data_IF_022098201502
#
_entry.id   IF_022098201502
#
_cell.length_a   1.000
_cell.length_b   1.000
_cell.length_c   1.000
_cell.angle_alpha   90.00
_cell.angle_beta   90.00
_cell.angle_gamma   90.00
#
_symmetry.space_group_name_H-M   'P 1'
#
loop_
_entity.id
_entity.type
_entity.pdbx_description
1 polymer ?
#
# COMPACT_ATOMS: atom_id res chain seq x y z
N UNK A 1 29.17 -28.01 19.86
CA UNK A 1 28.69 -27.12 18.66
C UNK A 1 28.03 -27.97 17.91
N UNK A 2 26.89 -28.19 18.30
CA UNK A 2 25.81 -29.02 17.05
C UNK A 2 25.50 -28.25 16.28
N UNK A 3 26.04 -28.35 14.90
CA UNK A 3 25.16 -27.79 13.35
C UNK A 3 23.88 -28.64 13.23
N UNK A 4 23.03 -27.96 13.51
CA UNK A 4 21.57 -27.93 13.37
C UNK A 4 21.33 -27.50 11.84
N UNK A 5 21.41 -28.68 10.48
CA UNK A 5 21.39 -29.07 9.40
C UNK A 5 19.94 -29.11 9.65
N UNK A 6 19.10 -27.92 8.89
CA UNK A 6 17.87 -27.67 8.21
C UNK A 6 17.22 -28.84 7.06
N UNK A 7 17.02 -29.57 7.23
CA UNK A 7 17.05 -30.51 6.12
C UNK A 7 15.87 -29.43 5.71
N UNK A 8 15.60 -28.67 4.65
CA UNK A 8 14.49 -28.14 3.94
C UNK A 8 13.82 -28.97 3.08
N UNK A 9 12.45 -29.57 3.34
CA UNK A 9 11.80 -30.63 3.24
C UNK A 9 11.35 -29.51 2.02
N UNK A 10 11.67 -29.52 0.72
CA UNK A 10 10.84 -28.89 -0.66
C UNK A 10 9.10 -29.30 -0.55
N UNK A 11 8.78 -28.88 -0.19
CA UNK A 11 6.99 -29.08 -0.55
C UNK A 11 7.21 -28.98 -1.83
N UNK A 12 6.82 -29.81 -2.69
CA UNK A 12 6.13 -29.61 -3.86
C UNK A 12 4.90 -29.49 -3.98
N UNK A 13 4.38 -27.96 -4.43
CA UNK A 13 2.74 -28.15 -4.38
C UNK A 13 2.15 -28.66 -5.81
N UNK A 14 1.73 -29.39 -5.41
CA UNK A 14 0.54 -30.26 -6.42
C UNK A 14 0.04 -29.49 -7.68
N UNK A 15 -0.15 -29.03 -9.14
CA UNK A 15 -0.88 -28.46 -10.13
C UNK A 15 -2.13 -28.06 -9.13
N UNK A 16 -2.65 -28.63 -8.57
CA UNK A 16 -4.73 -28.65 -8.12
C UNK A 16 -4.13 -27.16 -6.85
N UNK A 17 -3.35 -27.10 -5.45
CA UNK A 17 -2.69 -26.67 -4.62
C UNK A 17 -2.43 -25.42 -5.44
N UNK A 18 -1.54 -25.14 -6.45
CA UNK A 18 -1.59 -24.17 -7.38
C UNK A 18 -2.74 -23.40 -7.84
N UNK A 19 -3.60 -24.01 -8.45
CA UNK A 19 -4.64 -23.87 -8.74
C UNK A 19 -5.31 -23.19 -7.30
N UNK A 20 -5.88 -23.99 -6.36
CA UNK A 20 -6.34 -23.39 -5.41
C UNK A 20 -6.06 -22.15 -4.50
N UNK A 21 -4.41 -22.16 -4.26
CA UNK A 21 -3.86 -20.54 -4.02
C UNK A 21 -4.20 -19.63 -4.48
N UNK A 22 -3.70 -19.82 -5.92
CA UNK A 22 -4.11 -18.68 -7.01
C UNK A 22 -5.26 -18.12 -6.73
N UNK A 23 -6.57 -18.92 -7.46
CA UNK A 23 -7.53 -18.70 -7.09
C UNK A 23 -8.30 -17.75 -5.34
N UNK A 24 -7.56 -18.42 -4.52
CA UNK A 24 -7.45 -17.72 -2.96
C UNK A 24 -7.15 -16.20 -2.96
N UNK A 25 -6.43 -16.09 -3.67
CA UNK A 25 -4.91 -15.01 -4.15
C UNK A 25 -6.20 -14.06 -4.18
N UNK A 26 -7.05 -13.84 -5.88
CA UNK A 26 -7.54 -13.16 -6.55
C UNK A 26 -8.76 -12.95 -6.14
N UNK A 27 -9.13 -14.09 -4.67
CA UNK A 27 -10.59 -13.95 -4.53
C UNK A 27 -9.97 -13.11 -2.63
N UNK A 28 -9.02 -12.96 -2.25
CA UNK A 28 -9.16 -12.06 -1.37
C UNK A 28 -8.77 -10.72 -1.62
N UNK A 29 -8.21 -10.41 -2.79
CA UNK A 29 -7.98 -9.21 -3.36
C UNK A 29 -9.45 -8.56 -3.91
N UNK A 30 -10.38 -9.15 -4.74
CA UNK A 30 -11.54 -8.96 -4.96
C UNK A 30 -12.36 -8.77 -3.90
N UNK A 31 -12.40 -9.57 -3.17
CA UNK A 31 -13.06 -9.26 -1.95
C UNK A 31 -12.96 -8.31 -1.35
N UNK A 32 -11.79 -8.42 -1.02
CA UNK A 32 -11.24 -6.89 -0.10
C UNK A 32 -11.69 -5.75 -0.81
N UNK A 33 -10.92 -5.42 -2.48
CA UNK A 33 -11.06 -4.04 -2.70
C UNK A 33 -12.72 -4.10 -3.23
N UNK A 34 -13.23 -4.91 -4.08
CA UNK A 34 -14.56 -5.14 -4.45
C UNK A 34 -15.30 -4.75 -3.07
N UNK A 35 -14.98 -5.17 -2.19
CA UNK A 35 -15.92 -5.65 -0.93
C UNK A 35 -16.49 -3.71 -0.45
N UNK A 36 -15.25 -3.40 -0.49
CA UNK A 36 -14.63 -1.97 -0.12
C UNK A 36 -15.72 -0.87 -0.82
N UNK A 37 -15.43 -1.01 -2.57
CA UNK A 37 -16.40 -0.73 -3.20
C UNK A 37 -17.71 -0.78 -3.48
N UNK A 38 -18.31 -2.32 -2.89
CA UNK A 38 -19.78 -2.26 -3.06
C UNK A 38 -19.89 -1.94 -2.00
N UNK A 39 -19.89 -1.57 -0.18
CA UNK A 39 -19.88 -0.50 0.54
C UNK A 39 -20.58 0.77 -0.04
N UNK A 40 -19.47 1.29 -0.56
CA UNK A 40 -19.15 2.70 -1.12
C UNK A 40 -20.46 2.87 -2.26
N UNK A 41 -21.01 1.97 -2.94
CA UNK A 41 -22.00 1.70 -3.92
C UNK A 41 -23.52 1.74 -3.24
N UNK A 42 -23.40 0.79 -2.40
CA UNK A 42 -24.38 0.72 -1.01
C UNK A 42 -25.03 2.01 -0.75
N UNK A 43 -23.96 2.34 -0.11
CA UNK A 43 -24.44 3.08 1.68
C UNK A 43 -23.57 4.25 1.11
N UNK A 44 -22.97 4.81 -0.10
CA UNK A 44 -22.11 6.37 -0.23
C UNK A 44 -22.67 7.24 -0.23
N UNK A 45 -24.20 6.99 -0.71
CA UNK A 45 -25.34 7.97 -0.84
C UNK A 45 -25.91 8.69 0.45
N UNK A 46 -26.23 7.66 1.46
CA UNK A 46 -26.82 7.99 3.04
C UNK A 46 -25.82 8.04 3.62
N UNK A 47 -24.49 7.49 3.62
CA UNK A 47 -23.14 8.41 4.00
C UNK A 47 -22.61 9.46 3.99
N UNK A 48 -23.27 10.10 2.45
CA UNK A 48 -22.82 11.57 2.76
C UNK A 48 -23.68 12.56 2.73
N UNK A 49 -25.39 11.73 2.56
CA UNK A 49 -26.42 12.76 3.25
C UNK A 49 -25.99 12.65 4.62
N UNK A 50 -25.76 12.09 5.52
CA UNK A 50 -25.29 12.02 7.00
C UNK A 50 -24.09 12.33 7.34
N UNK A 51 -23.55 12.66 6.62
CA UNK A 51 -21.61 12.96 6.54
C UNK A 51 -21.52 14.13 5.62
N UNK A 52 -21.99 15.07 5.46
CA UNK A 52 -22.13 16.13 4.94
C UNK A 52 -20.19 16.88 4.54
N UNK A 53 -19.57 16.75 5.40
CA UNK A 53 -17.97 17.21 5.60
C UNK A 53 -17.47 16.20 4.97
N UNK A 54 -16.45 16.52 3.81
CA UNK A 54 -15.62 15.69 2.86
C UNK A 54 -14.81 14.75 3.96
N UNK A 55 -14.36 15.45 4.70
CA UNK A 55 -13.57 15.00 5.88
C UNK A 55 -13.72 13.61 6.73
N UNK A 56 -14.90 13.93 7.58
CA UNK A 56 -15.81 12.72 7.89
C UNK A 56 -15.91 12.12 6.72
N UNK A 57 -16.75 11.83 5.80
CA UNK A 57 -17.08 10.87 5.22
C UNK A 57 -16.02 10.03 4.69
N UNK A 58 -14.95 10.75 4.15
CA UNK A 58 -13.32 10.22 3.69
C UNK A 58 -12.85 8.99 4.81
N UNK A 59 -12.78 9.76 6.33
CA UNK A 59 -12.58 8.81 7.53
C UNK A 59 -13.20 7.66 7.75
N UNK A 60 -14.34 7.92 7.59
CA UNK A 60 -15.57 6.83 7.96
C UNK A 60 -15.61 5.69 6.75
N UNK A 61 -15.27 6.19 5.77
CA UNK A 61 -15.54 5.26 4.80
C UNK A 61 -13.77 4.53 4.87
N UNK A 62 -13.10 5.37 4.86
CA UNK A 62 -11.10 4.11 5.18
C UNK A 62 -11.42 3.36 6.50
N UNK A 63 -12.49 3.93 7.26
CA UNK A 63 -12.56 2.90 8.65
C UNK A 63 -13.33 1.77 8.52
N UNK A 64 -14.27 2.06 7.57
CA UNK A 64 -15.37 0.82 7.33
C UNK A 64 -14.28 -0.43 6.81
N UNK A 65 -13.29 0.11 5.51
CA UNK A 65 -12.52 -0.32 4.96
C UNK A 65 -11.37 -0.86 5.73
N UNK A 66 -10.58 -0.47 6.58
CA UNK A 66 -9.51 -0.84 7.59
C UNK A 66 -10.36 -2.18 8.33
N UNK A 67 -11.30 -2.09 8.79
CA UNK A 67 -11.98 -2.62 9.42
C UNK A 67 -12.06 -4.15 8.78
N UNK A 68 -12.58 -4.07 7.71
CA UNK A 68 -12.91 -5.54 6.71
C UNK A 68 -11.87 -6.14 6.20
N UNK A 69 -10.76 -4.80 6.07
CA UNK A 69 -9.31 -5.38 5.89
C UNK A 69 -8.79 -6.28 7.25
N UNK A 70 -9.42 -5.85 8.05
CA UNK A 70 -9.02 -7.07 9.91
C UNK A 70 -9.38 -7.87 9.37
N UNK A 71 -10.66 -8.36 9.19
CA UNK A 71 -11.63 -9.08 9.19
C UNK A 71 -11.34 -10.38 8.43
N UNK A 72 -10.86 -9.52 7.22
CA UNK A 72 -10.20 -10.54 5.81
C UNK A 72 -9.08 -11.22 6.85
N UNK A 73 -7.66 -10.55 6.86
CA UNK A 73 -6.68 -11.33 7.77
C UNK A 73 -7.28 -12.47 8.46
N UNK A 74 -8.18 -12.63 9.61
CA UNK A 74 -8.89 -13.26 10.45
C UNK A 74 -9.54 -14.15 9.81
N UNK A 75 -10.06 -14.00 8.56
CA UNK A 75 -10.61 -14.90 7.87
C UNK A 75 -9.47 -16.24 7.09
N UNK A 76 -8.69 -15.30 7.23
CA UNK A 76 -7.61 -16.01 6.07
C UNK A 76 -6.44 -16.42 7.39
N UNK A 77 -7.05 -16.37 8.49
CA UNK A 77 -5.45 -17.44 9.50
C UNK A 77 -4.51 -16.56 9.23
N UNK A 78 -4.53 -15.27 8.86
CA UNK A 78 -2.99 -14.43 8.74
C UNK A 78 -2.23 -13.49 10.07
N UNK A 79 -3.39 -13.25 11.13
CA UNK A 79 -2.99 -12.78 12.26
C UNK A 79 -1.72 -12.87 12.94
N UNK A 80 -0.34 -13.70 12.12
CA UNK A 80 0.34 -13.42 12.42
C UNK A 80 1.36 -12.05 12.13
N UNK A 81 0.87 -11.70 10.79
CA UNK A 81 1.38 -10.49 10.12
C UNK A 81 1.09 -9.28 11.02
N UNK A 82 0.00 -9.50 12.08
CA UNK A 82 -0.22 -8.21 12.99
C UNK A 82 0.73 -7.83 13.93
N UNK A 83 1.60 -9.04 14.47
CA UNK A 83 2.44 -8.93 15.53
C UNK A 83 3.21 -8.10 15.54
N UNK A 84 3.77 -7.71 16.44
CA UNK A 84 4.63 -6.69 16.59
C UNK A 84 6.01 -7.51 17.08
N UNK A 85 6.95 -6.88 16.11
CA UNK A 85 8.39 -7.45 16.18
C UNK A 85 9.50 -5.90 16.16
N UNK A 86 10.34 -6.21 17.74
CA UNK A 86 10.99 -5.01 17.53
C UNK A 86 12.41 -5.36 16.44
N UNK A 87 12.35 -6.31 16.16
CA UNK A 87 13.42 -6.48 14.99
C UNK A 87 12.95 -6.26 13.22
N UNK A 88 12.13 -6.90 13.27
CA UNK A 88 11.27 -6.98 12.47
C UNK A 88 10.96 -5.25 11.83
N UNK A 89 10.17 -4.53 12.99
CA UNK A 89 9.91 -3.12 12.81
C UNK A 89 11.93 -2.27 12.69
N UNK A 90 12.21 -2.21 13.04
CA UNK A 90 13.85 -2.02 12.68
C UNK A 90 14.44 -2.07 11.46
N UNK A 91 14.22 -3.57 10.95
CA UNK A 91 14.90 -3.66 9.65
C UNK A 91 14.12 -3.04 8.69
N UNK A 92 12.62 -3.13 8.93
CA UNK A 92 11.63 -2.44 7.73
C UNK A 92 11.72 -1.22 8.04
N UNK A 93 12.25 -0.21 9.33
CA UNK A 93 11.88 0.91 9.01
C UNK A 93 13.27 1.30 8.38
N UNK A 94 14.34 0.76 8.75
CA UNK A 94 15.70 0.89 7.91
C UNK A 94 15.54 1.04 6.66
N UNK A 95 14.78 -0.08 6.33
CA UNK A 95 14.55 -0.18 4.94
C UNK A 95 14.02 0.83 4.07
N UNK A 96 13.17 1.43 4.71
CA UNK A 96 11.99 2.63 3.77
C UNK A 96 12.51 3.86 4.64
N UNK A 97 13.72 4.02 5.35
CA UNK A 97 14.28 5.59 5.64
C UNK A 97 14.25 6.73 4.32
N UNK A 98 14.53 6.43 3.34
CA UNK A 98 13.95 7.07 2.31
C UNK A 98 12.67 7.67 2.01
N UNK A 99 11.77 7.23 2.52
CA UNK A 99 10.59 8.04 2.94
C UNK A 99 10.70 9.27 3.47
N UNK A 100 11.25 9.25 4.35
CA UNK A 100 11.03 10.71 4.96
C UNK A 100 12.05 11.75 4.15
N UNK A 101 12.20 11.47 3.29
CA UNK A 101 12.15 12.99 1.72
C UNK A 101 11.29 12.97 1.57
N UNK A 102 10.17 12.46 1.28
CA UNK A 102 8.84 12.74 1.02
C UNK A 102 8.15 14.39 1.51
N UNK A 103 7.66 13.49 3.08
CA UNK A 103 7.59 15.10 3.86
C UNK A 103 8.24 16.14 3.94
N UNK A 104 9.76 15.97 3.85
CA UNK A 104 10.20 17.55 3.37
C UNK A 104 10.12 18.41 1.96
N UNK A 105 10.05 17.05 1.85
CA UNK A 105 9.92 18.03 -0.07
C UNK A 105 8.23 18.28 -0.22
N UNK A 106 7.13 17.79 0.65
CA UNK A 106 6.00 18.25 0.69
C UNK A 106 6.39 19.41 1.06
N UNK A 107 6.75 19.74 2.31
CA UNK A 107 6.95 21.21 3.26
C UNK A 107 7.58 22.33 2.23
N UNK A 108 8.71 21.69 1.57
CA UNK A 108 9.04 22.59 0.65
C UNK A 108 8.59 23.17 -0.27
N UNK A 109 7.13 22.57 -0.78
CA UNK A 109 6.35 22.74 -1.55
C UNK A 109 5.05 23.55 -1.38
N UNK A 110 4.91 23.21 0.23
CA UNK A 110 4.29 24.14 0.98
C UNK A 110 4.39 25.58 1.03
N UNK A 111 5.56 26.30 1.63
CA UNK A 111 6.39 26.83 1.69
C UNK A 111 6.56 27.86 0.16
N UNK A 112 6.69 26.94 -0.98
CA UNK A 112 6.91 28.05 -1.99
C UNK A 112 4.95 28.19 -2.49
N UNK A 113 4.33 27.62 -2.36
CA UNK A 113 2.49 27.78 -2.50
C UNK A 113 2.42 29.02 -1.29
N UNK A 114 2.43 28.99 -0.25
CA UNK A 114 2.70 30.10 0.53
C UNK A 114 3.65 31.27 0.66
N UNK A 115 4.48 31.54 -0.22
CA UNK A 115 4.64 32.24 -1.03
C UNK A 115 4.49 33.31 -1.97
N UNK A 116 4.03 31.88 -2.94
CA UNK A 116 3.07 32.40 -4.62
C UNK A 116 1.85 32.68 -4.92
N UNK A 117 1.26 32.22 -3.75
CA UNK A 117 -0.16 32.42 -3.54
C UNK A 117 -0.47 33.39 -2.37
N UNK A 118 -0.69 34.35 -2.66
CA UNK A 118 -1.65 35.06 -1.52
C UNK A 118 -2.48 34.82 -0.63
N UNK A 119 -3.38 34.61 0.44
CA UNK A 119 -4.55 34.96 0.84
C UNK A 119 -4.41 33.15 0.78
N UNK A 120 -3.66 32.51 1.02
CA UNK A 120 -4.17 30.72 0.80
C UNK A 120 -4.96 30.34 1.81
N UNK A 121 -5.78 29.97 1.66
CA UNK A 121 -6.85 28.93 3.23
C UNK A 121 -6.06 27.77 3.32
N UNK A 122 -6.33 27.12 4.44
CA UNK A 122 -6.01 26.01 5.05
C UNK A 122 -7.65 25.37 5.70
N UNK A 123 -7.56 24.45 5.22
CA UNK A 123 -8.52 23.63 5.75
C UNK A 123 -8.46 23.22 7.30
N UNK A 124 -9.54 23.35 8.08
CA UNK A 124 -9.61 23.41 9.69
C UNK A 124 -8.57 22.16 10.23
N UNK A 125 -7.88 22.98 11.38
CA UNK A 125 -7.15 21.36 12.13
C UNK A 125 -7.39 20.37 11.92
N UNK A 126 -8.79 19.99 12.57
CA UNK A 126 -9.30 19.10 12.89
C UNK A 126 -9.53 18.49 11.71
N UNK A 127 -9.92 18.50 10.17
CA UNK A 127 -9.94 17.98 9.20
C UNK A 127 -8.33 17.34 8.54
N UNK A 128 -7.42 18.11 8.79
CA UNK A 128 -5.89 17.88 8.74
C UNK A 128 -5.73 16.57 9.67
N UNK A 129 -6.21 16.77 10.86
CA UNK A 129 -5.87 15.27 11.60
C UNK A 129 -6.75 14.04 10.91
N UNK A 130 -8.18 14.12 10.46
CA UNK A 130 -8.83 13.27 9.59
C UNK A 130 -8.06 12.88 8.45
N UNK A 131 -7.68 13.69 8.00
CA UNK A 131 -6.75 13.76 6.31
C UNK A 131 -5.71 12.92 6.53
N UNK A 132 -5.09 12.96 7.71
CA UNK A 132 -3.70 12.06 8.14
C UNK A 132 -4.30 10.58 8.93
N UNK A 133 -4.82 10.38 9.26
CA UNK A 133 -6.04 9.76 10.15
C UNK A 133 -6.36 8.60 8.87
N UNK A 134 -7.31 9.43 8.42
CA UNK A 134 -7.49 8.21 6.95
C UNK A 134 -6.13 8.03 6.35
N UNK A 135 -5.30 8.52 6.07
CA UNK A 135 -4.08 7.68 5.09
C UNK A 135 -3.49 6.45 6.38
N UNK A 136 -3.55 6.61 6.88
CA UNK A 136 -3.20 5.29 7.92
C UNK A 136 -4.51 4.46 8.00
N UNK A 137 -5.88 4.85 7.40
CA UNK A 137 -6.26 3.59 7.39
C UNK A 137 -6.38 2.92 5.97
N UNK A 138 -5.82 4.05 5.17
CA UNK A 138 -5.60 3.60 3.70
C UNK A 138 -4.99 2.50 3.79
N UNK A 139 -3.53 2.74 4.11
CA UNK A 139 -2.33 1.92 4.51
C UNK A 139 -2.51 0.41 4.97
N UNK A 140 -3.02 0.95 6.11
CA UNK A 140 -3.85 -0.19 7.03
C UNK A 140 -4.67 -1.41 5.82
N UNK A 141 -5.79 -0.93 5.21
CA UNK A 141 -6.49 -1.69 4.64
C UNK A 141 -5.80 -2.36 3.68
N UNK A 142 -5.04 -1.65 3.09
CA UNK A 142 -4.00 -2.35 1.24
C UNK A 142 -2.97 -3.35 1.84
N UNK A 143 -2.32 -2.82 3.16
CA UNK A 143 -1.46 -4.04 3.35
C UNK A 143 -1.53 -5.04 4.11
N UNK A 144 -2.54 -5.13 5.13
CA UNK A 144 -3.75 -6.23 5.46
C UNK A 144 -3.95 -7.14 4.40
N UNK A 145 -4.59 -6.95 2.75
CA UNK A 145 -4.95 -7.28 1.63
C UNK A 145 -3.98 -7.69 0.81
N UNK A 146 -3.07 -6.48 1.10
CA UNK A 146 -2.06 -7.26 -0.16
C UNK A 146 -0.75 -7.61 0.23
N UNK A 147 -0.04 -7.18 1.58
CA UNK A 147 1.08 -8.07 2.50
C UNK A 147 0.57 -9.13 3.10
N UNK A 148 -0.52 -8.70 4.04
CA UNK A 148 -1.11 -9.22 4.85
C UNK A 148 -1.46 -10.92 4.63
N UNK A 149 -2.29 -10.57 3.47
CA UNK A 149 -3.17 -12.03 2.87
C UNK A 149 -2.85 -12.18 1.49
N UNK A 150 -2.44 -11.69 0.54
CA UNK A 150 -2.51 -11.80 -0.99
C UNK A 150 -0.68 -12.25 -0.76
N UNK A 151 0.23 -11.48 -0.86
CA UNK A 151 1.65 -11.67 -0.72
C UNK A 151 2.02 -13.04 0.63
N UNK A 152 1.63 -13.86 1.28
CA UNK A 152 1.54 -14.67 2.49
C UNK A 152 0.97 -16.28 1.71
N UNK A 153 -0.08 -15.44 0.83
CA UNK A 153 -0.78 -16.85 0.63
C UNK A 153 0.34 -17.06 -1.29
N UNK A 154 1.10 -16.14 -2.19
CA UNK A 154 1.91 -16.16 -2.77
C UNK A 154 3.21 -16.63 -2.25
N UNK A 155 3.56 -16.53 -0.96
CA UNK A 155 4.66 -16.98 -0.30
C UNK A 155 4.90 -18.40 -0.35
N UNK A 156 3.32 -19.11 -0.10
CA UNK A 156 2.63 -20.32 0.35
C UNK A 156 3.54 -20.90 -1.15
N UNK A 157 2.75 -20.53 -2.10
CA UNK A 157 2.75 -20.66 -3.82
C UNK A 157 3.84 -21.15 -4.48
N UNK A 158 5.18 -20.13 -4.11
CA UNK A 158 6.50 -19.85 -4.89
C UNK A 158 7.47 -20.15 -4.23
N UNK A 159 7.14 -20.16 -2.89
CA UNK A 159 7.90 -20.27 -1.37
C UNK A 159 8.55 -18.64 -0.91
N UNK A 160 8.86 -18.50 0.26
CA UNK A 160 9.85 -17.97 0.47
C UNK A 160 11.53 -18.05 1.27
N UNK A 161 11.85 -19.38 1.13
CA UNK A 161 13.13 -19.66 1.41
C UNK A 161 14.49 -19.18 0.81
N UNK A 162 14.12 -18.49 -0.43
CA UNK A 162 14.92 -17.98 -1.05
C UNK A 162 14.78 -16.90 -1.52
N UNK A 163 15.45 -16.01 -1.71
CA UNK A 163 15.41 -14.54 -2.03
C UNK A 163 14.56 -14.44 -3.40
N UNK A 164 15.32 -15.25 -4.64
CA UNK A 164 14.62 -15.48 -5.66
C UNK A 164 13.25 -15.98 -5.49
N UNK A 165 12.75 -16.84 -4.57
CA UNK A 165 11.64 -17.37 -4.43
C UNK A 165 10.17 -16.27 -4.07
N UNK A 166 10.91 -15.35 -2.92
CA UNK A 166 10.72 -14.03 -2.46
C UNK A 166 10.65 -12.94 -3.84
N UNK A 167 11.03 -13.13 -4.26
CA UNK A 167 11.26 -12.32 -5.45
C UNK A 167 9.88 -11.87 -6.56
N UNK A 168 9.63 -13.52 -7.09
CA UNK A 168 8.44 -14.00 -7.65
C UNK A 168 7.17 -13.88 -6.94
N UNK A 169 6.85 -13.75 -5.71
CA UNK A 169 5.41 -13.79 -5.15
C UNK A 169 5.71 -12.24 -4.74
N UNK A 170 6.57 -11.34 -4.49
CA UNK A 170 6.55 -10.18 -4.73
C UNK A 170 6.12 -9.58 -6.28
N UNK A 171 6.96 -9.60 -6.76
CA UNK A 171 6.90 -9.50 -8.59
C UNK A 171 5.07 -9.51 -8.78
N UNK A 172 3.99 -11.03 -8.45
CA UNK A 172 2.99 -10.97 -8.85
C UNK A 172 1.92 -10.46 -7.86
N UNK A 173 2.38 -10.05 -6.75
CA UNK A 173 1.22 -9.68 -5.78
C UNK A 173 1.46 -7.91 -6.33
N UNK A 174 2.86 -7.08 -6.42
CA UNK A 174 2.77 -5.93 -6.48
C UNK A 174 2.42 -5.13 -8.40
N UNK A 175 2.12 -6.40 -9.26
CA UNK A 175 1.67 -6.27 -10.28
C UNK A 175 -0.34 -6.34 -10.30
N UNK A 176 -0.69 -7.58 -9.32
CA UNK A 176 -1.83 -7.20 -9.31
C UNK A 176 -2.42 -6.14 -8.17
N UNK A 177 -1.60 -5.39 -7.47
CA UNK A 177 -1.48 -4.19 -6.07
C UNK A 177 -2.31 -3.07 -7.59
N UNK A 178 -0.78 -3.02 -8.24
CA UNK A 178 -0.88 -1.82 -9.49
C UNK A 178 -2.27 -2.20 -10.09
N UNK A 179 -2.69 -3.25 -10.76
CA UNK A 179 -3.89 -3.74 -11.30
C UNK A 179 -5.46 -3.41 -10.91
N UNK A 180 -5.46 -3.22 -9.82
CA UNK A 180 -6.36 -2.67 -8.89
C UNK A 180 -7.12 -1.03 -8.70
N UNK A 181 -5.38 -0.08 -9.15
CA UNK A 181 -5.73 1.40 -9.10
C UNK A 181 -6.40 1.63 -10.40
N UNK A 182 -6.31 0.58 -11.37
CA UNK A 182 -6.89 0.69 -12.91
C UNK A 182 -8.57 1.00 -12.99
N UNK A 183 -8.99 0.57 -11.50
CA UNK A 183 -10.20 0.81 -11.19
C UNK A 183 -10.84 2.14 -10.84
N UNK A 184 -10.33 3.29 -10.69
CA UNK A 184 -10.27 4.68 -10.71
C UNK A 184 -10.48 5.37 -12.06
N UNK A 185 -10.34 4.58 -12.88
CA UNK A 185 -10.73 4.86 -14.13
C UNK A 185 -12.42 5.27 -14.36
N UNK A 186 -12.75 4.21 -13.68
CA UNK A 186 -14.27 4.63 -13.37
C UNK A 186 -14.99 5.95 -12.51
N UNK A 187 -14.18 6.32 -11.92
CA UNK A 187 -14.68 7.85 -11.40
C UNK A 187 -14.45 8.69 -12.40
N UNK A 188 -15.52 9.75 -12.38
CA UNK A 188 -15.83 10.58 -13.88
C UNK A 188 -14.64 11.73 -13.65
N UNK A 189 -13.94 12.07 -12.71
CA UNK A 189 -12.93 13.05 -12.69
C UNK A 189 -11.31 12.40 -13.32
N UNK A 190 -11.37 10.98 -13.15
CA UNK A 190 -9.76 10.29 -13.12
C UNK A 190 -10.14 9.84 -14.73
N UNK A 191 -9.17 10.19 -15.94
CA UNK A 191 -8.89 9.63 -17.01
C UNK A 191 -8.22 8.18 -17.11
N UNK A 192 -8.56 6.98 -17.57
CA UNK A 192 -7.97 6.06 -18.15
C UNK A 192 -6.20 6.39 -18.09
N UNK A 193 -5.98 7.35 -18.45
CA UNK A 193 -4.64 7.44 -18.77
C UNK A 193 -3.69 8.08 -17.24
N UNK A 194 -4.59 8.48 -16.07
CA UNK A 194 -4.13 9.34 -15.02
C UNK A 194 -4.23 7.85 -14.29
N UNK A 195 -5.44 6.84 -14.13
CA UNK A 195 -5.43 6.18 -13.70
C UNK A 195 -4.23 4.62 -14.07
N UNK A 196 -3.84 4.57 -15.27
CA UNK A 196 -2.62 3.49 -15.59
C UNK A 196 -1.66 3.76 -15.12
N UNK A 197 -0.82 5.68 -15.28
CA UNK A 197 -0.15 5.94 -14.18
C UNK A 197 -0.11 5.90 -13.00
N UNK A 198 -1.25 5.51 -12.69
CA UNK A 198 -1.06 5.13 -10.77
C UNK A 198 -1.08 4.02 -10.94
N UNK A 199 -1.27 3.20 -11.58
CA UNK A 199 -1.63 1.66 -11.36
C UNK A 199 0.13 1.31 -11.87
N UNK A 200 0.70 2.19 -12.74
CA UNK A 200 2.21 1.67 -12.86
C UNK A 200 3.20 2.16 -11.43
N UNK A 201 2.76 3.34 -10.96
CA UNK A 201 3.85 3.79 -9.81
C UNK A 201 3.03 3.22 -8.46
N UNK A 202 1.65 2.27 -8.24
CA UNK A 202 1.12 1.46 -7.13
C UNK A 202 2.14 0.26 -7.57
N UNK A 203 2.29 -0.59 -8.67
CA UNK A 203 3.01 -1.57 -8.72
C UNK A 203 4.83 -1.40 -8.47
N UNK A 204 5.07 -0.25 -9.30
CA UNK A 204 6.72 0.08 -8.28
C UNK A 204 6.71 -0.20 -6.52
N UNK A 205 5.78 1.32 -6.20
CA UNK A 205 5.49 1.00 -4.89
C UNK A 205 5.47 0.16 -4.13
N UNK A 206 4.84 -1.56 -4.98
CA UNK A 206 4.61 -2.68 -4.29
C UNK A 206 5.35 -3.63 -4.26
N UNK A 207 6.32 -3.56 -5.19
CA UNK A 207 7.82 -4.00 -5.28
C UNK A 207 8.60 -3.44 -3.53
N UNK A 208 8.46 -2.66 -3.12
CA UNK A 208 9.21 -1.98 -2.34
C UNK A 208 8.70 -2.77 -1.11
N UNK A 209 7.31 -2.03 -0.90
CA UNK A 209 6.87 -2.59 0.28
C UNK A 209 6.86 -3.95 0.13
N UNK A 210 6.79 -4.66 -0.50
CA UNK A 210 6.83 -6.23 -0.35
C UNK A 210 8.53 -6.57 -0.19
N UNK A 211 9.04 -5.94 -0.51
CA UNK A 211 10.64 -6.04 -0.08
C UNK A 211 10.77 -5.62 1.67
N UNK A 212 10.18 -4.88 2.01
CA UNK A 212 10.45 -4.43 3.20
C UNK A 212 9.52 -5.54 3.90
N UNK A 213 8.38 -5.75 3.39
CA UNK A 213 7.72 -6.44 4.51
C UNK A 213 8.39 -8.04 4.66
N UNK A 214 8.72 -8.81 3.29
CA UNK A 214 9.80 -9.85 3.38
C UNK A 214 10.79 -9.38 4.51
N UNK A 215 11.69 -8.11 4.38
CA UNK A 215 12.77 -8.24 5.63
C UNK A 215 12.80 -7.53 7.03
N UNK A 216 11.01 -7.07 6.97
CA UNK A 216 10.29 -7.14 8.26
C UNK A 216 9.72 -8.21 9.30
N UNK A 217 10.34 -9.65 8.88
CA UNK A 217 9.83 -10.92 9.46
C UNK A 217 8.54 -10.99 9.17
N UNK A 218 8.45 -10.40 8.10
CA UNK A 218 6.62 -10.87 7.23
C UNK A 218 5.44 -10.20 8.27
N UNK A 219 6.26 -8.42 8.81
CA UNK A 219 5.00 -7.83 9.82
C UNK A 219 4.55 -6.62 9.19
N UNK A 220 3.28 -6.19 8.53
CA UNK A 220 2.64 -4.87 8.36
C UNK A 220 3.56 -3.68 8.56
N UNK A 221 3.29 -3.25 9.51
CA UNK A 221 3.28 -2.22 10.26
C UNK A 221 4.53 -1.18 9.85
N UNK A 222 6.03 -1.71 9.39
CA UNK A 222 6.81 -0.92 8.87
C UNK A 222 6.13 -0.30 7.42
N UNK A 223 5.48 -0.93 6.47
CA UNK A 223 4.37 -1.14 5.37
C UNK A 223 3.85 0.06 5.91
N UNK A 224 2.73 -0.10 6.59
CA UNK A 224 1.73 0.84 6.77
C UNK A 224 2.33 2.23 6.95
N UNK A 225 3.26 2.23 7.81
CA UNK A 225 3.59 3.23 7.84
C UNK A 225 3.94 4.20 6.79
N UNK A 226 5.01 3.42 5.87
CA UNK A 226 5.64 4.57 4.80
C UNK A 226 4.25 4.62 3.63
N UNK A 227 3.11 3.60 3.72
CA UNK A 227 1.78 4.00 3.03
C UNK A 227 1.24 5.08 3.25
N UNK A 228 1.20 5.29 4.47
CA UNK A 228 0.75 6.48 5.24
C UNK A 228 1.32 7.73 5.04
N UNK A 229 2.63 7.97 4.78
CA UNK A 229 3.66 8.85 4.34
C UNK A 229 3.41 9.15 3.36
N UNK A 230 3.56 8.07 2.57
CA UNK A 230 3.25 8.20 1.06
C UNK A 230 1.96 8.58 0.35
N UNK A 231 1.21 8.04 1.03
CA UNK A 231 -0.85 8.90 0.79
C UNK A 231 -0.39 10.77 1.38
N UNK A 232 -0.22 10.82 2.30
CA UNK A 232 -0.22 11.64 3.39
C UNK A 232 0.41 12.69 2.59
N UNK A 233 2.01 12.45 1.74
CA UNK A 233 3.01 13.33 1.26
C UNK A 233 1.94 13.62 -0.18
N UNK A 234 1.43 12.86 -1.21
CA UNK A 234 0.74 12.79 -2.25
C UNK A 234 -0.41 13.50 -2.21
N UNK A 235 -1.51 13.35 -1.05
CA UNK A 235 -2.72 14.26 -1.25
C UNK A 235 -2.07 15.93 -0.89
N UNK A 236 -1.26 15.81 0.42
CA UNK A 236 -0.44 17.35 0.43
C UNK A 236 -0.16 18.25 -0.49
N UNK A 237 1.01 17.28 -1.10
CA UNK A 237 1.33 18.36 -2.42
C UNK A 237 0.56 18.34 -3.53
N UNK A 238 -0.49 17.61 -3.94
CA UNK A 238 -1.71 18.18 -4.72
C UNK A 238 -2.80 18.68 -3.97
N UNK A 239 -2.69 19.60 -2.69
CA UNK A 239 -3.48 20.53 -2.68
C UNK A 239 -4.44 20.20 -1.26
N UNK A 240 -4.75 19.01 -0.72
CA UNK A 240 -5.30 18.48 0.32
C UNK A 240 -5.63 19.79 1.30
N UNK A 241 -4.18 20.16 2.34
CA UNK A 241 -4.32 21.19 2.60
C UNK A 241 -5.29 22.43 2.58
N UNK A 242 -5.64 23.17 1.01
CA UNK A 242 -6.52 23.53 0.57
C UNK A 242 -8.17 23.06 -0.36
N UNK A 243 -8.16 21.86 0.53
CA UNK A 243 -9.66 21.30 0.17
C UNK A 243 -9.99 20.64 -1.43
N UNK A 244 -8.37 20.43 -1.80
CA UNK A 244 -8.45 19.26 -3.20
C UNK A 244 -8.71 17.82 -2.69
N UNK A 245 -9.99 17.51 -3.43
CA UNK A 245 -10.51 16.02 -2.89
C UNK A 245 -9.68 15.05 -3.63
N UNK A 246 -9.18 13.79 -2.81
CA UNK A 246 -8.49 12.70 -3.07
C UNK A 246 -8.51 12.37 -4.80
N UNK A 247 -9.77 12.24 -5.44
CA UNK A 247 -10.21 12.06 -6.60
C UNK A 247 -9.63 13.15 -7.74
N UNK A 248 -9.77 14.23 -7.29
CA UNK A 248 -9.45 15.61 -8.21
C UNK A 248 -7.66 15.76 -8.17
N UNK A 249 -7.35 14.74 -6.86
CA UNK A 249 -5.41 14.93 -6.96
C UNK A 249 -4.74 13.83 -7.56
N UNK A 250 -5.86 12.55 -7.79
CA UNK A 250 -5.29 11.08 -8.57
C UNK A 250 -5.60 12.01 -10.01
N UNK A 251 -6.72 12.36 -10.45
CA UNK A 251 -6.62 12.99 -11.80
C UNK A 251 -5.34 13.77 -12.43
N UNK A 252 -4.84 14.64 -11.37
CA UNK A 252 -3.38 15.22 -11.80
C UNK A 252 -2.70 14.42 -11.67
N UNK A 253 -2.64 13.07 -12.08
CA UNK A 253 -1.42 12.17 -11.97
C UNK A 253 -0.87 12.71 -13.31
N UNK A 254 0.80 12.64 -13.44
CA UNK A 254 1.46 13.09 -14.53
C UNK A 254 2.33 11.87 -15.05
N UNK A 255 3.41 12.15 -15.80
CA UNK A 255 4.23 11.21 -16.33
C UNK A 255 5.48 11.39 -15.37
N UNK A 256 5.62 12.58 -14.26
CA UNK A 256 6.62 11.83 -13.40
C UNK A 256 6.28 10.76 -12.45
N UNK A 257 5.35 10.44 -12.17
CA UNK A 257 5.10 8.97 -11.73
C UNK A 257 5.79 7.92 -12.80
N UNK A 258 6.03 7.58 -13.65
CA UNK A 258 6.91 7.37 -14.28
C UNK A 258 7.99 7.04 -13.72
N UNK A 259 8.35 8.21 -13.72
CA UNK A 259 10.01 8.18 -13.38
C UNK A 259 10.22 7.47 -11.94
N UNK A 260 8.60 7.97 -10.86
CA UNK A 260 9.26 7.21 -9.84
C UNK A 260 8.64 5.92 -9.87
N UNK A 261 8.48 5.32 -10.57
CA UNK A 261 7.91 3.62 -10.36
C UNK A 261 9.43 3.09 -10.86
N UNK A 262 10.06 3.61 -11.96
CA UNK A 262 11.91 3.17 -11.82
C UNK A 262 13.06 3.31 -10.74
N UNK A 263 11.98 4.34 -10.08
CA UNK A 263 13.41 4.09 -8.76
C UNK A 263 12.74 3.60 -7.86
N UNK A 264 11.44 3.19 -7.98
CA UNK A 264 11.02 2.05 -6.81
C UNK A 264 11.28 0.63 -7.15
N UNK A 265 11.59 0.04 -8.76
CA UNK A 265 12.54 -0.68 -9.12
C UNK A 265 13.64 -0.91 -8.97
N UNK A 266 14.45 0.08 -8.79
CA UNK A 266 15.84 0.39 -8.91
C UNK A 266 16.36 -0.42 -7.28
N UNK A 267 15.24 0.47 -6.09
CA UNK A 267 15.20 0.07 -4.83
C UNK A 267 14.78 -1.32 -4.16
N UNK A 268 13.77 -1.66 -5.33
CA UNK A 268 13.31 -2.99 -5.14
C UNK A 268 14.12 -4.22 -4.96
N UNK A 269 15.29 -4.08 -6.17
CA UNK A 269 16.39 -4.90 -6.46
C UNK A 269 17.38 -4.47 -6.00
N UNK A 270 17.63 -3.42 -5.16
CA UNK A 270 18.71 -2.90 -4.05
C UNK A 270 18.32 -3.63 -2.83
N UNK A 271 16.99 -3.72 -2.08
CA UNK A 271 16.69 -4.09 -0.83
C UNK A 271 16.86 -5.87 -1.28
N UNK A 272 16.33 -6.35 -2.40
CA UNK A 272 16.27 -7.87 -2.69
C UNK A 272 18.18 -8.32 -2.91
N UNK A 273 18.95 -7.84 -3.24
CA UNK A 273 20.23 -8.21 -3.70
C UNK A 273 20.61 -9.31 -2.52
N UNK A 274 21.41 -10.25 -3.08
CA UNK A 274 22.29 -11.25 -2.27
C UNK A 274 23.31 -10.29 -1.54
N UNK A 275 23.39 -9.99 -0.28
CA UNK A 275 24.44 -10.03 0.86
C UNK A 275 25.41 -10.72 -0.08
N UNK A 276 26.28 -10.03 -0.85
CA UNK A 276 27.91 -10.82 -0.47
C UNK A 276 28.66 -11.18 0.86
N UNK A 277 28.12 -12.48 1.37
CA UNK A 277 28.85 -12.53 2.49
C UNK A 277 30.48 -11.79 2.47
N UNK A 278 30.42 -10.47 3.14
CA UNK A 278 31.81 -10.36 3.32
C UNK A 278 32.61 -11.58 4.35
N UNK A 279 33.54 -12.50 3.65
CA UNK A 279 34.26 -13.59 4.53
C UNK A 279 35.34 -12.45 5.49
#
# INVERSE_FOLDING_TARGET
MEKRSFVKKEITVTGMQRLTKGSLILFAILFGVGGSILVSFLFGKQLKEALPNYFVLRFVSELISAILGLLLVFAFRKQKVLKASVTGMKEGLACGMAWILLPILVIARLVMDLRDIPDLQFIQGWEILLLLLQCILIGFFEECVFRGIALELSFELFGAGTKKQAKRAILVVSFLFGATHLINAFHPEITLAAASMQALSAMGLGLVFGAIYFRSERKIWPCVIFHAIQDASAFIANGALYGVSQETAIGKTSVSQVFYSLLFVAWFFYLMREQTDEK
#
